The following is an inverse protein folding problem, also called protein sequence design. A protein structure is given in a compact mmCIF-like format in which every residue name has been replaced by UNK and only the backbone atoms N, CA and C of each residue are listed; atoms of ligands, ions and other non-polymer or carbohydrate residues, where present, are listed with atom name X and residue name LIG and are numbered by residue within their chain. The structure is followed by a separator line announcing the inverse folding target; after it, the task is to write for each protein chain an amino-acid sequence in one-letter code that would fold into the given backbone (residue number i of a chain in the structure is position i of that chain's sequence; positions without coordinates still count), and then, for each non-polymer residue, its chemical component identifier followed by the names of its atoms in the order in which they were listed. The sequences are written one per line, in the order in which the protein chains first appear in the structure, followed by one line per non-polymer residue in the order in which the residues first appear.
data_IF_350973589759
#
_entry.id   IF_350973589759
#
_cell.length_a   1.000
_cell.length_b   1.000
_cell.length_c   1.000
_cell.angle_alpha   90.00
_cell.angle_beta   90.00
_cell.angle_gamma   90.00
#
_symmetry.space_group_name_H-M   'P 1'
#
loop_
_entity.id
_entity.type
_entity.pdbx_description
1 polymer ?
#
# COMPACT_ATOMS: atom_id res chain seq x y z
N UNK A 1 -9.66 8.36 3.85
CA UNK A 1 -8.77 7.75 5.29
C UNK A 1 -8.45 6.37 4.68
N UNK A 2 -6.77 6.30 4.42
CA UNK A 2 -6.60 5.67 4.07
C UNK A 2 -5.65 4.27 5.67
N UNK A 3 -6.35 3.11 5.72
CA UNK A 3 -5.51 3.10 6.76
C UNK A 3 -6.64 1.69 7.50
N UNK A 4 -7.89 2.19 7.28
CA UNK A 4 -9.09 1.76 8.18
C UNK A 4 -9.81 0.17 8.14
N UNK A 5 -9.45 -0.55 6.83
CA UNK A 5 -10.07 -1.37 6.02
C UNK A 5 -9.64 -2.77 5.65
N UNK A 6 -9.07 -2.99 7.19
CA UNK A 6 -8.61 -4.43 7.23
C UNK A 6 -7.95 -5.29 6.83
N UNK A 7 -7.55 -6.60 6.80
CA UNK A 7 -7.01 -7.15 5.70
C UNK A 7 -7.65 -7.59 4.70
N UNK A 8 -7.01 -7.17 3.16
CA UNK A 8 -7.87 -7.46 2.02
C UNK A 8 -6.46 -7.32 0.89
N UNK A 9 -7.02 -8.36 -0.66
CA UNK A 9 -6.27 -8.59 -1.74
C UNK A 9 -6.53 -7.52 -3.09
N UNK A 10 -7.28 -6.42 -2.46
CA UNK A 10 -7.72 -5.59 -3.05
C UNK A 10 -6.84 -4.41 -3.38
N UNK A 11 -6.63 -3.66 -4.55
CA UNK A 11 -6.14 -2.14 -4.51
C UNK A 11 -6.04 -1.27 -3.71
N UNK A 12 -7.12 -1.59 -2.90
CA UNK A 12 -7.87 -0.24 -1.79
C UNK A 12 -7.50 -0.62 -0.74
N UNK A 13 -7.08 -1.88 0.03
CA UNK A 13 -6.83 -2.78 0.93
C UNK A 13 -4.87 -3.04 1.15
N UNK A 14 -4.71 -3.60 1.99
CA UNK A 14 -3.56 -3.72 2.60
C UNK A 14 -3.65 -4.90 3.38
N UNK A 15 -2.32 -5.77 3.76
CA UNK A 15 -2.67 -6.87 4.63
C UNK A 15 -1.27 -6.60 4.96
N UNK A 16 -0.76 -6.43 6.27
CA UNK A 16 0.17 -6.50 7.10
C UNK A 16 1.37 -5.71 6.01
N UNK A 17 1.17 -4.68 6.30
CA UNK A 17 2.00 -3.44 5.38
C UNK A 17 3.39 -3.28 6.20
N UNK A 18 4.54 -3.77 5.51
CA UNK A 18 5.72 -3.46 6.47
C UNK A 18 6.40 -1.92 6.47
N UNK A 19 6.78 -1.79 4.79
CA UNK A 19 7.17 0.02 4.97
C UNK A 19 6.59 0.78 3.71
N UNK A 20 6.93 2.22 3.55
CA UNK A 20 5.92 3.16 2.70
C UNK A 20 7.08 3.94 2.19
N UNK A 21 7.24 4.52 0.98
CA UNK A 21 7.91 4.78 0.18
C UNK A 21 7.62 6.22 -0.34
N UNK A 22 7.75 7.35 -0.70
CA UNK A 22 7.19 8.62 -1.64
C UNK A 22 8.14 9.11 -2.37
N UNK A 23 7.96 8.98 -3.62
CA UNK A 23 9.43 9.07 -4.40
C UNK A 23 8.84 11.05 -5.12
N UNK A 24 9.40 11.28 -5.64
CA UNK A 24 9.55 12.53 -6.22
C UNK A 24 8.02 13.42 -7.27
N UNK A 25 8.06 12.62 -7.55
CA UNK A 25 6.54 12.29 -8.71
C UNK A 25 5.30 12.40 -7.90
N UNK A 26 5.27 11.97 -6.22
CA UNK A 26 3.91 11.60 -5.22
C UNK A 26 3.60 10.58 -5.38
N UNK A 27 3.96 9.76 -6.13
CA UNK A 27 3.76 8.45 -6.01
C UNK A 27 4.20 7.64 -4.42
N UNK A 28 2.92 6.98 -4.19
CA UNK A 28 3.34 6.15 -2.84
C UNK A 28 3.33 4.63 -3.04
N UNK A 29 4.16 4.10 -2.82
CA UNK A 29 4.49 2.93 -2.75
C UNK A 29 4.64 2.38 -1.54
N UNK A 30 4.02 0.89 -0.99
CA UNK A 30 4.01 0.01 0.49
C UNK A 30 3.93 -1.06 0.11
N UNK A 31 5.29 -1.39 0.92
CA UNK A 31 5.22 -2.85 0.67
C UNK A 31 4.10 -3.56 1.60
N UNK A 32 3.00 -4.45 0.93
CA UNK A 32 1.89 -5.06 1.31
C UNK A 32 2.62 -6.60 1.82
N UNK A 33 3.03 -6.76 3.00
CA UNK A 33 3.86 -8.22 2.91
C UNK A 33 3.30 -9.27 3.05
N UNK A 34 1.78 -9.29 3.49
CA UNK A 34 1.00 -10.80 3.80
C UNK A 34 -0.35 -11.24 2.52
N UNK A 35 0.22 -9.90 1.34
CA UNK A 35 -0.28 -9.82 0.22
C UNK A 35 0.94 -10.39 -0.82
N UNK A 36 2.08 -10.45 -0.37
CA UNK A 36 3.26 -10.87 -1.29
C UNK A 36 3.52 -9.65 -2.48
N UNK A 37 2.95 -8.56 -2.29
CA UNK A 37 3.41 -7.81 -3.67
C UNK A 37 3.74 -6.02 -2.77
N UNK A 38 3.76 -5.13 -4.11
CA UNK A 38 4.44 -3.98 -3.94
C UNK A 38 3.37 -3.34 -4.35
N UNK A 39 1.91 -2.25 -3.73
CA UNK A 39 1.00 -1.40 -4.09
C UNK A 39 1.44 0.30 -4.40
N UNK A 40 0.91 0.57 -5.84
CA UNK A 40 1.80 1.90 -5.69
C UNK A 40 -0.09 3.02 -6.08
N UNK A 41 0.30 3.88 -5.48
CA UNK A 41 -1.03 4.83 -5.89
C UNK A 41 -0.22 6.57 -6.11
N UNK A 42 -0.56 6.62 -6.83
CA UNK A 42 -0.30 8.02 -7.65
C UNK A 42 -1.51 8.71 -7.64
N UNK A 43 -1.01 9.73 -7.58
CA UNK A 43 -2.23 11.00 -6.70
C UNK A 43 -2.06 11.76 -8.46
#
# INVERSE_FOLDING_TARGET
MAGGAGAGSTAERLNSPWGVYVDSNATLYVVDRSNHRIQQWTY
#
